data_IF_995244185357
#
_entry.id   IF_995244185357
#
_cell.length_a   1.000
_cell.length_b   1.000
_cell.length_c   1.000
_cell.angle_alpha   90.00
_cell.angle_beta   90.00
_cell.angle_gamma   90.00
#
_symmetry.space_group_name_H-M   'P 1'
#
loop_
_entity.id
_entity.type
_entity.pdbx_description
1 polymer ?
#
# COMPACT_ATOMS: atom_id res chain seq x y z
N UNK A 1 4.31 -9.52 -4.57
CA UNK A 1 5.16 -10.01 -3.96
C UNK A 1 6.12 -10.66 -4.27
N UNK A 2 7.69 -10.50 -5.01
CA UNK A 2 8.67 -11.10 -5.87
C UNK A 2 9.34 -12.64 -4.88
N UNK A 3 9.58 -13.39 -5.97
CA UNK A 3 10.99 -14.66 -5.65
C UNK A 3 10.14 -16.04 -5.67
N UNK A 4 10.71 -16.72 -5.21
CA UNK A 4 9.82 -18.13 -5.19
C UNK A 4 8.75 -18.01 -4.13
N UNK A 5 7.63 -18.67 -4.54
CA UNK A 5 6.34 -18.44 -3.22
C UNK A 5 6.84 -18.68 -1.84
N UNK A 6 7.91 -19.43 -1.46
CA UNK A 6 8.59 -19.10 0.01
C UNK A 6 8.94 -17.80 0.41
N UNK A 7 9.72 -17.29 -0.58
CA UNK A 7 10.35 -15.85 -0.34
C UNK A 7 9.68 -14.61 -0.29
N UNK A 8 8.88 -14.69 -1.25
CA UNK A 8 7.17 -13.73 -1.46
C UNK A 8 6.60 -13.60 -0.03
N UNK A 9 6.46 -14.84 0.24
CA UNK A 9 5.61 -14.98 1.57
C UNK A 9 6.20 -14.28 2.76
N UNK A 10 7.73 -14.52 2.83
CA UNK A 10 8.03 -14.13 4.22
C UNK A 10 8.54 -12.70 3.91
N UNK A 11 8.29 -12.34 2.46
CA UNK A 11 8.92 -10.64 2.33
C UNK A 11 7.07 -9.53 2.75
N UNK A 12 6.52 -10.33 1.99
CA UNK A 12 5.02 -9.84 2.24
C UNK A 12 4.64 -9.85 3.68
N UNK A 13 4.81 -11.17 4.47
CA UNK A 13 4.55 -10.70 5.64
C UNK A 13 5.65 -9.97 6.99
N UNK A 14 6.72 -9.69 6.58
CA UNK A 14 7.59 -8.72 7.02
C UNK A 14 6.50 -7.45 6.74
N UNK A 15 6.97 -6.94 5.65
CA UNK A 15 6.56 -5.71 5.40
C UNK A 15 4.86 -5.30 5.87
N UNK A 16 3.92 -6.34 5.95
CA UNK A 16 2.73 -6.13 6.59
C UNK A 16 3.13 -5.90 7.88
N UNK A 17 3.87 -7.04 8.99
CA UNK A 17 3.93 -6.75 9.76
C UNK A 17 4.53 -5.08 10.41
N UNK A 18 5.93 -4.49 9.47
CA UNK A 18 6.55 -3.63 9.92
C UNK A 18 5.65 -2.44 9.65
N UNK A 19 4.70 -2.16 7.98
CA UNK A 19 3.66 -1.41 8.45
C UNK A 19 2.43 -1.02 9.28
N UNK A 20 2.03 -2.63 9.78
CA UNK A 20 0.76 -2.33 10.91
C UNK A 20 1.33 -2.51 11.95
N UNK A 21 2.36 -2.59 12.57
CA UNK A 21 3.35 -1.93 14.05
C UNK A 21 3.20 -0.27 13.91
N UNK A 22 4.11 0.18 12.61
CA UNK A 22 4.60 1.93 12.45
C UNK A 22 3.14 2.66 12.58
N UNK A 23 1.85 1.70 11.33
CA UNK A 23 0.74 2.87 11.90
C UNK A 23 -0.25 2.90 12.67
N UNK A 24 0.27 1.72 13.69
CA UNK A 24 -0.14 1.89 14.99
C UNK A 24 0.55 3.19 16.06
N UNK A 25 1.27 2.98 15.80
CA UNK A 25 2.11 4.00 16.49
C UNK A 25 2.24 5.23 15.56
N UNK A 26 1.21 5.82 15.05
CA UNK A 26 1.34 6.90 14.64
C UNK A 26 2.23 7.57 13.83
N UNK A 27 3.06 6.91 13.49
CA UNK A 27 4.63 6.75 12.65
C UNK A 27 4.01 7.89 11.33
N UNK A 28 5.01 8.72 10.77
CA UNK A 28 4.21 9.08 9.54
C UNK A 28 4.52 8.21 8.18
N UNK A 29 3.56 8.39 7.54
CA UNK A 29 4.01 7.57 6.50
C UNK A 29 5.42 7.51 5.71
N UNK A 30 5.73 8.15 5.85
CA UNK A 30 7.13 9.08 5.17
C UNK A 30 8.09 8.01 5.78
N UNK A 31 7.99 8.22 6.73
CA UNK A 31 9.10 7.30 7.67
C UNK A 31 8.65 5.88 7.55
N UNK A 32 7.57 5.19 7.25
CA UNK A 32 6.97 4.09 7.28
C UNK A 32 8.03 3.35 6.05
N UNK A 33 7.42 3.96 4.84
CA UNK A 33 7.73 3.40 3.54
C UNK A 33 9.18 4.02 3.17
N UNK A 34 10.19 4.58 3.93
CA UNK A 34 11.66 4.82 4.26
C UNK A 34 11.99 3.75 5.22
N UNK A 35 11.46 3.32 5.87
CA UNK A 35 12.03 2.50 7.01
C UNK A 35 11.67 0.98 6.38
N UNK A 36 10.70 0.81 5.49
CA UNK A 36 10.33 -0.39 4.94
C UNK A 36 11.45 -0.88 3.65
N UNK A 37 11.50 0.52 2.89
CA UNK A 37 12.86 0.48 1.74
C UNK A 37 14.44 0.07 2.03
N UNK A 38 14.62 0.49 3.57
CA UNK A 38 15.90 0.36 4.65
C UNK A 38 16.08 -1.22 4.73
N UNK A 39 14.39 -1.91 5.39
CA UNK A 39 14.44 -2.84 5.83
C UNK A 39 14.68 -4.11 5.32
N UNK A 40 14.16 -4.26 3.83
CA UNK A 40 13.76 -4.96 2.84
C UNK A 40 15.05 -5.20 2.58
N UNK A 41 15.53 -6.63 2.15
CA UNK A 41 16.99 -6.94 1.10
C UNK A 41 16.54 -6.61 0.00
N UNK A 42 17.78 -6.06 -0.28
CA UNK A 42 18.38 -5.55 -1.46
C UNK A 42 18.94 -6.89 -2.53
N UNK A 43 17.88 -7.39 -3.03
CA UNK A 43 18.18 -8.56 -4.20
C UNK A 43 19.60 -8.08 -4.72
N UNK A 44 20.72 -8.43 -4.50
CA UNK A 44 22.10 -8.06 -5.02
C UNK A 44 22.12 -8.55 -6.47
N UNK A 45 21.57 -9.28 -6.92
CA UNK A 45 21.52 -9.83 -8.57
C UNK A 45 20.65 -8.83 -9.70
N UNK A 46 19.15 -8.11 -8.76
CA UNK A 46 18.51 -7.53 -9.56
C UNK A 46 18.13 -6.26 -9.72
N UNK A 47 18.89 -5.57 -8.31
CA UNK A 47 18.89 -4.24 -7.53
C UNK A 47 17.34 -3.97 -7.25
N UNK A 48 16.55 -4.96 -7.22
CA UNK A 48 15.15 -4.78 -7.00
C UNK A 48 14.49 -5.11 -6.10
N UNK A 49 14.23 -4.69 -4.86
CA UNK A 49 13.52 -5.08 -3.66
C UNK A 49 12.47 -4.55 -3.66
N UNK A 50 11.27 -5.75 -4.00
CA UNK A 50 9.57 -5.61 -3.97
C UNK A 50 8.88 -6.00 -3.51
N UNK A 51 8.30 -5.75 -2.42
CA UNK A 51 6.75 -5.67 -2.00
C UNK A 51 5.73 -4.93 -2.41
N UNK A 52 5.20 -5.05 -3.08
CA UNK A 52 4.37 -4.12 -3.78
C UNK A 52 2.72 -3.85 -2.79
N UNK A 53 2.42 -2.84 -2.17
CA UNK A 53 1.42 -2.52 -1.14
C UNK A 53 0.44 -1.83 -1.20
N UNK A 54 -0.88 -2.23 -0.78
CA UNK A 54 -1.55 -1.09 -0.69
C UNK A 54 -2.04 -1.23 0.86
N UNK A 55 -2.20 0.27 1.37
CA UNK A 55 -2.80 0.28 3.07
C UNK A 55 -4.21 1.24 2.97
N UNK A 56 -5.33 0.51 3.52
CA UNK A 56 -6.14 1.71 3.76
C UNK A 56 -6.11 1.79 5.51
N UNK A 57 -6.19 2.79 5.95
CA UNK A 57 -6.50 2.91 7.62
C UNK A 57 -7.76 4.16 7.48
N UNK A 58 -8.67 3.31 8.49
CA UNK A 58 -9.83 4.25 8.73
C UNK A 58 -10.01 4.90 9.82
N UNK A 59 -10.10 5.95 10.00
CA UNK A 59 -9.38 6.77 11.00
C UNK A 59 -11.20 6.85 11.61
N UNK A 60 -11.63 6.73 12.57
CA UNK A 60 -12.81 7.06 13.23
C UNK A 60 -13.78 7.06 12.71
N UNK A 61 -14.06 5.98 11.65
CA UNK A 61 -14.79 5.42 10.93
C UNK A 61 -15.56 7.09 9.63
N UNK A 62 -14.57 8.14 9.85
CA UNK A 62 -14.90 9.77 8.76
C UNK A 62 -13.96 9.39 8.10
N UNK A 63 -12.44 9.01 7.84
CA UNK A 63 -11.66 9.38 6.89
C UNK A 63 -11.10 8.28 6.37
N UNK A 64 -10.61 7.74 5.69
CA UNK A 64 -9.93 6.82 4.92
C UNK A 64 -8.73 7.52 4.47
N UNK A 65 -7.53 6.76 5.07
CA UNK A 65 -6.09 6.82 4.42
C UNK A 65 -5.71 6.00 3.33
N UNK A 66 -5.63 6.18 2.15
CA UNK A 66 -5.09 5.37 0.99
C UNK A 66 -3.61 5.43 0.37
N UNK A 67 -3.26 4.47 0.65
CA UNK A 67 -1.69 4.67 0.03
C UNK A 67 -1.14 3.48 -0.46
N UNK A 68 -0.69 3.77 -1.64
CA UNK A 68 -0.83 2.81 -2.88
C UNK A 68 0.69 2.71 -3.32
N UNK A 69 1.38 1.50 -3.44
CA UNK A 69 2.73 1.53 -4.29
C UNK A 69 2.97 0.00 -5.08
N UNK A 70 3.10 0.22 -6.21
CA UNK A 70 2.95 -0.12 -7.47
C UNK A 70 1.96 -1.81 -7.50
N UNK A 71 1.31 -1.36 -6.59
CA UNK A 71 -0.22 -2.33 -6.60
C UNK A 71 -1.07 -1.97 -7.74
N UNK A 72 -2.10 -2.72 -7.97
CA UNK A 72 -2.93 -1.70 -8.83
C UNK A 72 -3.97 -1.12 -7.85
N UNK A 73 -4.25 0.00 -8.50
CA UNK A 73 -4.90 1.30 -7.70
C UNK A 73 -6.70 0.50 -7.53
N UNK A 74 -6.80 0.93 -5.50
CA UNK A 74 -7.95 0.92 -5.44
C UNK A 74 -9.07 1.75 -6.00
N UNK A 75 -10.07 0.40 -6.23
CA UNK A 75 -11.21 1.40 -6.75
C UNK A 75 -12.72 1.17 -5.89
N UNK A 76 -12.56 2.01 -5.55
CA UNK A 76 -13.81 2.46 -4.77
C UNK A 76 -14.90 3.06 -5.17
N UNK A 77 -16.27 2.00 -4.93
CA UNK A 77 -17.77 2.14 -4.82
C UNK A 77 -18.61 2.72 -4.12
N UNK A 78 -19.07 3.74 -4.59
CA UNK A 78 -19.86 4.59 -3.43
C UNK A 78 -21.71 4.18 -4.07
N UNK A 79 -22.26 3.74 -3.31
CA UNK A 79 -23.71 3.80 -3.72
C UNK A 79 -23.70 2.78 -4.64
N UNK A 80 -22.98 1.91 -4.74
CA UNK A 80 -22.74 0.97 -6.14
C UNK A 80 -22.19 1.58 -7.72
N UNK A 81 -21.63 2.61 -7.42
CA UNK A 81 -20.86 3.37 -8.70
C UNK A 81 -19.39 3.74 -8.34
N UNK A 82 -18.75 3.67 -9.32
CA UNK A 82 -17.18 4.05 -9.48
C UNK A 82 -16.98 5.58 -8.78
N UNK A 83 -16.53 5.78 -7.72
CA UNK A 83 -16.29 6.87 -7.21
C UNK A 83 -15.03 7.62 -7.32
N UNK A 84 -14.74 8.61 -8.05
CA UNK A 84 -12.81 8.84 -7.86
C UNK A 84 -12.54 9.64 -6.80
N UNK A 85 -11.44 9.73 -6.18
CA UNK A 85 -11.01 10.28 -5.21
C UNK A 85 -9.51 10.91 -5.26
N UNK A 86 -9.29 11.74 -4.86
CA UNK A 86 -8.14 12.65 -4.92
C UNK A 86 -6.98 11.85 -5.20
N UNK A 87 -5.80 12.00 -5.86
CA UNK A 87 -4.77 11.07 -5.43
C UNK A 87 -3.37 11.99 -5.44
N UNK A 88 -2.76 11.98 -4.70
CA UNK A 88 -1.62 12.79 -4.63
C UNK A 88 -0.08 11.93 -4.78
N UNK A 89 0.66 12.38 -5.97
CA UNK A 89 1.73 11.46 -6.41
C UNK A 89 2.68 11.97 -5.40
N UNK A 90 3.65 11.24 -4.91
CA UNK A 90 5.40 11.31 -4.08
C UNK A 90 6.21 10.15 -4.58
N UNK A 91 7.53 11.20 -4.80
CA UNK A 91 8.18 10.53 -4.84
C UNK A 91 9.33 10.07 -3.65
N UNK A 92 9.52 9.02 -3.46
CA UNK A 92 10.31 8.84 -1.90
C UNK A 92 11.54 8.12 -2.11
N UNK A 93 12.78 8.17 -1.64
CA UNK A 93 13.91 7.22 -2.47
C UNK A 93 13.52 6.59 -3.62
N UNK A 94 12.65 7.41 -4.57
CA UNK A 94 12.94 7.24 -5.81
C UNK A 94 11.90 6.21 -6.51
N UNK A 95 11.42 6.21 -5.74
CA UNK A 95 9.53 5.46 -5.80
C UNK A 95 8.63 6.30 -5.47
N UNK A 96 7.54 6.00 -6.71
CA UNK A 96 6.19 6.54 -6.81
C UNK A 96 5.36 5.48 -5.59
N UNK A 97 4.46 6.70 -4.96
CA UNK A 97 3.14 6.35 -4.05
C UNK A 97 2.33 7.73 -4.37
N UNK A 98 1.12 6.58 -4.29
CA UNK A 98 -0.24 7.50 -4.64
C UNK A 98 -0.50 7.36 -2.65
N UNK A 99 -0.78 8.50 -2.17
CA UNK A 99 -1.52 9.19 -1.22
C UNK A 99 -2.88 9.55 -1.31
N UNK A 100 -3.88 9.44 -0.56
CA UNK A 100 -5.00 10.37 -0.64
C UNK A 100 -5.45 9.63 0.52
N UNK A 101 -6.21 11.21 1.25
CA UNK A 101 -7.01 11.38 2.19
C UNK A 101 -8.81 11.51 1.71
N UNK A 102 -9.65 10.72 2.18
CA UNK A 102 -11.24 11.55 1.64
C UNK A 102 -12.23 10.90 2.80
N UNK A 103 -13.37 11.73 3.40
CA UNK A 103 -14.74 11.15 3.73
C UNK A 103 -15.02 9.88 3.57
N UNK A 104 -15.42 9.24 4.37
CA UNK A 104 -16.12 7.67 3.89
C UNK A 104 -17.18 8.01 4.77
N UNK A 105 -18.24 7.27 3.11
CA UNK A 105 -19.81 7.00 3.34
C UNK A 105 -20.10 5.90 3.84
N UNK A 106 -21.24 5.49 4.54
CA UNK A 106 -21.60 4.20 5.10
C UNK A 106 -21.85 3.46 3.85
N UNK A 107 -21.69 2.31 3.53
CA UNK A 107 -21.95 1.42 2.33
C UNK A 107 -20.38 1.57 1.50
N UNK A 108 -19.97 2.66 1.90
CA UNK A 108 -18.60 2.04 0.64
C UNK A 108 -18.06 1.08 0.82
N UNK A 109 -17.71 0.89 -0.37
CA UNK A 109 -17.02 -0.39 -0.93
C UNK A 109 -15.60 -0.20 -1.61
N UNK A 110 -14.37 -0.80 -0.74
CA UNK A 110 -12.92 -0.77 -1.32
C UNK A 110 -12.58 -1.36 -2.14
N UNK A 111 -12.46 -1.72 -3.03
CA UNK A 111 -11.99 -3.04 -3.37
C UNK A 111 -10.06 -2.74 -3.60
N UNK A 112 -9.53 -3.53 -3.13
CA UNK A 112 -7.82 -3.63 -3.23
C UNK A 112 -7.33 -4.94 -3.97
N UNK A 113 -6.46 -5.14 -4.98
CA UNK A 113 -6.04 -6.32 -5.00
C UNK A 113 -4.52 -6.18 -5.16
N UNK A 114 -3.77 -7.31 -5.58
CA UNK A 114 -2.47 -7.13 -5.66
C UNK A 114 -2.15 -7.29 -7.56
N UNK A 115 -0.72 -7.07 -8.11
CA UNK A 115 -0.63 -7.48 -9.14
C UNK A 115 -0.70 -8.57 -9.95
N UNK A 116 -1.37 -9.40 -8.86
CA UNK A 116 -1.31 -11.21 -9.92
C UNK A 116 -2.15 -10.91 -10.07
N UNK A 117 -3.35 -9.86 -9.93
CA UNK A 117 -4.59 -9.46 -10.73
C UNK A 117 -4.40 -9.25 -12.05
N UNK A 118 -3.74 -8.49 -12.31
CA UNK A 118 -3.18 -7.66 -14.03
C UNK A 118 -2.17 -8.68 -14.56
N UNK A 119 -1.38 -9.45 -14.07
CA UNK A 119 -0.26 -9.97 -15.07
C UNK A 119 -0.54 -11.79 -14.68
N UNK A 120 -1.43 -11.99 -14.44
CA UNK A 120 -1.96 -13.49 -14.04
C UNK A 120 -1.79 -13.93 -15.77
#
# INVERSE_FOLDING_TARGET
>A
GMGSGVKASILSTLTAKLLSTMLAENLQLEDCVETIALALPVCAERHVAYSTFTVIRILENEEAEIIQYDNPSVILLRRGEPFAFPRTERNIGGKRIYSSRLAVEENDIFIMMSDGCIHA
#
